data_IF_832774057469
#
_entry.id   IF_832774057469
#
_cell.length_a   1.000
_cell.length_b   1.000
_cell.length_c   1.000
_cell.angle_alpha   90.00
_cell.angle_beta   90.00
_cell.angle_gamma   90.00
#
_symmetry.space_group_name_H-M   'P 1'
#
loop_
_entity.id
_entity.type
_entity.pdbx_description
1 polymer ?
#
# COMPACT_ATOMS: atom_id res chain seq x y z
N UNK A 1 68.44 49.03 -13.98
CA UNK A 1 68.27 48.11 -13.34
C UNK A 1 67.07 47.27 -12.29
N UNK A 2 66.04 46.65 -12.86
CA UNK A 2 65.07 46.27 -11.93
C UNK A 2 65.12 44.97 -12.34
N UNK A 3 64.83 44.53 -11.50
CA UNK A 3 64.59 43.04 -10.74
C UNK A 3 62.73 42.96 -10.20
N UNK A 4 61.64 41.89 -10.75
CA UNK A 4 60.41 41.23 -10.28
C UNK A 4 60.87 40.06 -9.83
N UNK A 5 60.48 40.01 -8.32
CA UNK A 5 60.54 38.73 -7.84
C UNK A 5 59.15 38.36 -8.13
N UNK A 6 59.21 37.00 -9.07
CA UNK A 6 58.05 35.79 -9.33
C UNK A 6 57.66 35.25 -7.90
N UNK A 7 56.68 34.49 -7.81
CA UNK A 7 56.30 33.76 -6.59
C UNK A 7 55.30 33.99 -5.41
N UNK A 8 54.73 35.61 -5.81
CA UNK A 8 53.79 35.91 -5.06
C UNK A 8 52.48 34.93 -5.23
N UNK A 9 52.15 34.43 -3.88
CA UNK A 9 50.95 33.93 -4.12
C UNK A 9 49.85 34.61 -2.87
N UNK A 10 48.86 34.32 -3.73
CA UNK A 10 47.20 34.88 -2.76
C UNK A 10 46.45 33.89 -2.23
N UNK A 11 45.90 33.56 -1.68
CA UNK A 11 44.16 32.30 -1.26
C UNK A 11 43.24 33.12 -1.69
N UNK A 12 42.43 32.01 -2.03
CA UNK A 12 41.20 32.33 -2.74
C UNK A 12 40.09 31.00 -1.70
N UNK A 13 39.10 31.02 -2.03
CA UNK A 13 38.00 30.14 -1.63
C UNK A 13 37.11 29.51 -2.86
N UNK A 14 37.04 27.91 -2.77
CA UNK A 14 36.23 27.32 -3.70
C UNK A 14 35.13 26.88 -3.09
N UNK A 15 33.78 27.14 -3.75
CA UNK A 15 32.97 27.06 -2.63
C UNK A 15 32.13 25.62 -4.07
N UNK A 16 31.58 24.79 -2.89
CA UNK A 16 30.57 23.63 -3.87
C UNK A 16 28.93 24.50 -4.75
N UNK A 17 29.37 23.42 -5.55
CA UNK A 17 28.48 23.94 -6.54
C UNK A 17 26.87 23.47 -6.55
N UNK A 18 25.91 23.97 -6.37
CA UNK A 18 24.98 23.81 -5.96
C UNK A 18 24.47 22.65 -7.03
N UNK A 19 23.32 21.76 -6.68
CA UNK A 19 22.50 21.00 -7.79
C UNK A 19 21.54 20.15 -7.58
N UNK A 20 20.54 19.99 -8.03
CA UNK A 20 19.50 19.55 -7.65
C UNK A 20 19.17 18.18 -8.37
N UNK A 21 18.09 17.02 -7.15
CA UNK A 21 17.95 16.14 -7.55
C UNK A 21 16.47 15.82 -8.24
N UNK A 22 16.40 14.80 -8.87
CA UNK A 22 14.68 14.35 -9.20
C UNK A 22 14.86 13.08 -9.67
N UNK A 23 13.55 12.71 -10.35
CA UNK A 23 13.24 11.57 -10.89
C UNK A 23 13.26 10.43 -10.56
N UNK A 24 13.43 10.32 -8.66
CA UNK A 24 13.14 9.26 -7.58
C UNK A 24 11.54 9.27 -8.06
N UNK A 25 11.47 7.66 -8.10
CA UNK A 25 9.94 7.55 -7.98
C UNK A 25 9.83 6.43 -6.87
N UNK A 26 8.24 5.79 -6.25
CA UNK A 26 8.30 4.84 -5.67
C UNK A 26 6.91 3.98 -6.50
N UNK A 27 7.01 2.99 -5.90
CA UNK A 27 6.02 1.63 -6.00
C UNK A 27 4.63 2.10 -5.79
N UNK A 28 3.91 1.67 -6.82
CA UNK A 28 2.44 1.50 -5.61
C UNK A 28 2.47 -0.15 -4.83
N UNK A 29 2.00 0.08 -4.07
CA UNK A 29 1.53 -1.74 -3.21
C UNK A 29 0.40 -1.89 -2.55
N UNK A 30 0.05 -3.20 -2.66
CA UNK A 30 -1.04 -3.74 -1.47
C UNK A 30 -0.49 -3.14 -0.20
N UNK A 31 -2.41 -3.11 -0.14
CA UNK A 31 -1.85 -2.68 2.04
C UNK A 31 -1.72 -4.03 2.33
N UNK A 32 -0.54 -3.76 3.55
CA UNK A 32 0.72 -5.04 4.39
C UNK A 32 0.49 -4.52 5.30
N UNK A 33 0.21 -3.43 6.05
CA UNK A 33 -0.17 -2.83 7.21
C UNK A 33 1.33 -1.73 7.71
N UNK A 34 2.03 -1.71 7.08
CA UNK A 34 2.88 -0.99 6.91
C UNK A 34 3.45 0.41 6.05
N UNK A 35 3.93 0.95 6.36
CA UNK A 35 4.49 2.61 5.84
C UNK A 35 5.74 2.61 5.03
N UNK A 36 6.37 1.65 4.73
CA UNK A 36 7.57 1.17 3.61
C UNK A 36 7.05 1.43 2.16
N UNK A 37 7.76 2.00 1.40
CA UNK A 37 7.77 2.57 -0.04
C UNK A 37 8.82 1.61 -0.50
N UNK A 38 8.79 0.90 -1.47
CA UNK A 38 9.62 0.85 -2.92
C UNK A 38 10.14 1.83 -3.32
N UNK A 39 11.48 2.12 -3.49
CA UNK A 39 12.06 3.12 -4.17
C UNK A 39 12.69 3.02 -5.40
N UNK A 40 12.72 3.57 -6.54
CA UNK A 40 13.50 3.27 -8.27
C UNK A 40 13.96 4.72 -8.18
N UNK A 41 15.45 4.89 -8.41
CA UNK A 41 16.53 5.80 -8.46
C UNK A 41 16.85 5.54 -9.89
N UNK A 42 16.67 4.61 -10.79
CA UNK A 42 17.26 4.04 -11.84
C UNK A 42 16.86 5.44 -12.29
N UNK A 43 16.00 6.38 -12.64
CA UNK A 43 15.57 7.56 -13.42
C UNK A 43 16.03 8.93 -12.73
N UNK A 44 16.86 8.78 -11.89
CA UNK A 44 17.30 9.73 -10.97
C UNK A 44 18.45 10.67 -12.11
N UNK A 45 17.86 11.91 -11.64
CA UNK A 45 19.11 12.78 -12.52
C UNK A 45 19.79 14.26 -11.31
N UNK A 46 20.87 14.48 -11.89
CA UNK A 46 21.44 15.41 -10.94
C UNK A 46 21.52 17.03 -12.16
N UNK A 47 20.82 18.02 -11.95
CA UNK A 47 20.72 19.09 -12.61
C UNK A 47 22.18 20.02 -12.06
N UNK A 48 22.68 20.02 -13.30
CA UNK A 48 23.74 21.00 -13.14
C UNK A 48 24.82 20.52 -12.59
N UNK A 49 25.04 19.12 -12.52
CA UNK A 49 26.46 18.60 -12.73
C UNK A 49 27.23 18.95 -13.52
N UNK A 50 28.63 19.25 -13.24
CA UNK A 50 29.83 19.60 -14.46
C UNK A 50 29.70 18.14 -15.30
N UNK A 51 30.09 18.52 -16.45
CA UNK A 51 30.21 17.94 -17.53
C UNK A 51 31.41 16.55 -17.43
N UNK A 52 31.09 15.62 -17.21
CA UNK A 52 31.91 14.56 -17.12
C UNK A 52 32.58 14.16 -16.02
N UNK A 53 31.36 14.84 -15.01
CA UNK A 53 31.87 14.11 -13.98
C UNK A 53 29.98 13.11 -13.25
N UNK A 54 30.26 12.47 -12.32
CA UNK A 54 29.34 11.63 -12.09
C UNK A 54 28.95 11.49 -10.27
N UNK A 55 27.61 11.39 -10.60
CA UNK A 55 27.14 10.90 -8.83
C UNK A 55 25.92 9.78 -9.13
N UNK A 56 25.96 9.19 -7.94
CA UNK A 56 25.14 8.27 -7.89
C UNK A 56 24.05 8.48 -6.19
N UNK A 57 23.02 7.91 -6.11
CA UNK A 57 21.96 8.03 -4.99
C UNK A 57 21.55 7.12 -4.91
N UNK A 58 21.31 6.65 -3.71
CA UNK A 58 20.40 5.85 -2.81
C UNK A 58 19.56 5.81 -2.22
N UNK A 59 18.25 5.61 -2.17
CA UNK A 59 17.10 6.42 -1.34
C UNK A 59 16.20 5.26 -0.65
N UNK A 60 15.80 5.62 0.58
CA UNK A 60 14.52 4.69 0.88
C UNK A 60 13.02 5.55 1.00
N UNK A 61 12.01 5.24 1.27
CA UNK A 61 11.08 5.73 0.92
C UNK A 61 9.90 5.32 1.77
N UNK A 62 9.09 6.46 2.25
CA UNK A 62 7.85 6.49 4.03
C UNK A 62 6.91 6.64 3.40
N UNK A 63 5.54 5.82 3.41
CA UNK A 63 4.18 6.48 3.32
C UNK A 63 4.11 7.70 4.51
N UNK A 64 2.87 8.48 4.51
CA UNK A 64 2.46 8.95 5.09
C UNK A 64 1.19 8.48 6.40
N UNK A 65 0.86 7.09 5.61
CA UNK A 65 0.70 6.12 6.81
C UNK A 65 0.23 5.07 6.20
N UNK A 66 -0.33 3.61 6.69
CA UNK A 66 -0.08 2.57 6.09
C UNK A 66 -1.51 2.26 4.99
N UNK A 67 -2.60 3.15 5.45
CA UNK A 67 -3.82 3.02 4.63
C UNK A 67 -4.12 3.01 3.26
N UNK A 68 -5.30 2.38 2.79
CA UNK A 68 -5.39 2.60 1.01
C UNK A 68 -5.11 3.40 0.99
N UNK A 69 -5.00 4.57 -0.22
CA UNK A 69 -5.16 5.40 -0.65
C UNK A 69 -4.39 5.81 -2.31
N UNK A 70 -5.06 6.95 -2.87
CA UNK A 70 -4.13 7.52 -3.94
C UNK A 70 -3.52 8.12 -4.16
N UNK A 71 -2.27 8.62 -4.93
CA UNK A 71 -1.52 9.97 -4.64
C UNK A 71 -0.87 9.93 -3.29
N UNK A 72 -0.47 8.97 -2.67
CA UNK A 72 -0.29 9.07 -1.30
C UNK A 72 1.27 9.59 -1.21
N UNK A 73 1.88 10.76 -0.41
CA UNK A 73 3.14 11.10 -0.37
C UNK A 73 4.02 9.60 0.04
N UNK A 74 5.18 9.74 -0.36
CA UNK A 74 6.26 9.16 0.43
C UNK A 74 7.35 10.11 0.47
N UNK A 75 7.68 10.34 1.65
CA UNK A 75 8.97 10.86 1.66
C UNK A 75 10.09 9.88 1.68
N UNK A 76 10.99 10.63 0.98
CA UNK A 76 12.15 10.02 0.70
C UNK A 76 13.49 10.34 2.10
N UNK A 77 14.48 9.78 1.75
CA UNK A 77 15.79 9.66 2.49
C UNK A 77 17.01 9.55 1.72
N UNK A 78 17.68 10.22 1.22
CA UNK A 78 18.71 9.92 -0.16
C UNK A 78 19.70 10.20 0.52
N UNK A 79 20.74 9.60 0.36
CA UNK A 79 22.40 9.58 0.32
C UNK A 79 22.92 9.57 -0.84
N UNK A 80 23.85 9.95 -1.11
CA UNK A 80 24.94 10.10 -2.57
C UNK A 80 26.62 9.55 -2.50
N UNK A 81 26.90 9.19 -3.37
CA UNK A 81 28.13 9.04 -3.63
C UNK A 81 28.89 9.70 -4.84
N UNK A 82 30.08 9.06 -5.20
CA UNK A 82 30.55 9.53 -6.76
C UNK A 82 31.85 10.65 -5.91
N UNK A 83 33.18 10.31 -6.63
CA UNK A 83 34.88 11.14 -6.28
C UNK A 83 34.23 12.41 -6.08
N UNK A 84 33.63 13.32 -6.49
CA UNK A 84 33.34 14.48 -6.99
C UNK A 84 32.23 14.92 -6.05
N UNK A 85 31.75 13.91 -5.36
CA UNK A 85 30.11 14.62 -4.18
C UNK A 85 30.62 16.06 -3.14
N UNK A 86 31.74 15.78 -2.96
CA UNK A 86 32.09 16.68 -1.94
C UNK A 86 32.25 17.92 -2.56
N UNK A 87 32.08 18.26 -4.22
CA UNK A 87 32.00 19.48 -4.83
C UNK A 87 30.99 19.99 -4.89
N UNK A 88 29.91 19.69 -4.23
CA UNK A 88 28.92 19.95 -4.26
C UNK A 88 27.42 20.35 -3.21
N UNK A 89 26.86 20.86 -3.33
CA UNK A 89 25.82 20.96 -2.46
C UNK A 89 24.37 20.91 -3.06
N UNK A 90 23.92 19.44 -2.39
CA UNK A 90 22.86 18.98 -3.38
C UNK A 90 21.44 18.98 -2.49
N UNK A 91 20.56 19.97 -3.53
CA UNK A 91 19.38 19.83 -3.16
C UNK A 91 18.73 18.42 -3.16
N UNK A 92 17.59 18.12 -2.06
CA UNK A 92 16.96 16.60 -2.21
C UNK A 92 15.80 16.78 -2.89
N UNK A 93 15.54 15.60 -3.84
CA UNK A 93 13.84 15.40 -3.77
C UNK A 93 13.49 14.73 -2.44
N UNK A 94 12.46 15.98 -1.74
CA UNK A 94 12.10 15.50 -0.86
C UNK A 94 10.92 14.26 -0.72
N UNK A 95 9.86 13.92 -1.52
CA UNK A 95 9.42 13.05 -1.84
C UNK A 95 8.45 13.00 -3.55
N UNK A 96 8.15 11.69 -3.66
CA UNK A 96 7.41 11.51 -4.31
C UNK A 96 5.81 10.86 -4.12
N UNK A 97 5.03 10.62 -4.90
CA UNK A 97 3.53 9.55 -4.40
C UNK A 97 3.61 8.75 -5.32
N UNK A 98 2.62 7.82 -4.43
CA UNK A 98 2.34 6.68 -5.07
C UNK A 98 1.10 5.80 -4.30
N UNK A 99 0.61 4.83 -5.22
CA UNK A 99 -0.79 4.47 -4.46
C UNK A 99 -0.49 3.17 -3.24
N UNK A 100 -1.70 3.03 -2.24
CA UNK A 100 -1.90 1.98 -1.62
C UNK A 100 -2.90 1.22 -2.10
N UNK A 101 -3.29 -0.37 -2.21
CA UNK A 101 -4.68 -0.66 -3.02
C UNK A 101 -4.83 -1.51 -1.95
N UNK A 102 -6.25 -1.75 -1.93
CA UNK A 102 -7.00 -2.72 -1.05
C UNK A 102 -6.24 -4.15 -1.29
N UNK A 103 -6.10 -4.65 0.21
CA UNK A 103 -6.06 -6.08 0.18
C UNK A 103 -6.98 -7.08 -0.38
N UNK A 104 -7.04 -7.76 -0.99
CA UNK A 104 -8.17 -8.73 -1.32
C UNK A 104 -8.65 -9.90 -0.53
N UNK A 105 -9.53 -10.09 0.39
CA UNK A 105 -10.09 -11.03 0.88
C UNK A 105 -10.46 -12.42 0.56
N UNK A 106 -10.53 -13.85 0.90
CA UNK A 106 -11.08 -14.61 0.92
C UNK A 106 -11.96 -14.96 2.04
N UNK A 107 -13.37 -15.34 1.82
CA UNK A 107 -14.53 -16.00 2.70
C UNK A 107 -14.64 -17.45 2.86
N UNK A 108 -14.74 -18.39 3.56
CA UNK A 108 -15.53 -19.14 3.83
C UNK A 108 -16.98 -19.16 4.30
N UNK A 109 -18.16 -19.92 4.29
CA UNK A 109 -19.53 -19.36 4.30
C UNK A 109 -20.00 -20.37 5.41
N UNK A 110 -20.52 -20.53 6.14
CA UNK A 110 -21.17 -21.23 7.23
C UNK A 110 -22.79 -21.04 7.49
N UNK A 111 -23.92 -21.92 6.93
CA UNK A 111 -25.34 -21.45 7.04
C UNK A 111 -25.69 -22.38 8.17
N UNK A 112 -27.11 -21.74 8.91
CA UNK A 112 -27.59 -22.06 9.95
C UNK A 112 -28.51 -22.67 9.53
N UNK A 113 -29.55 -24.22 9.88
CA UNK A 113 -30.56 -24.57 9.39
C UNK A 113 -31.39 -24.14 9.84
N UNK A 114 -32.79 -24.09 9.24
CA UNK A 114 -33.83 -23.25 9.63
C UNK A 114 -35.01 -24.13 9.24
N UNK A 115 -36.07 -23.60 10.39
CA UNK A 115 -37.87 -24.18 9.81
C UNK A 115 -38.17 -23.25 9.52
N UNK A 116 -38.96 -24.22 8.12
CA UNK A 116 -40.11 -23.68 7.41
C UNK A 116 -40.85 -22.19 8.07
N UNK A 117 -40.82 -21.16 6.79
CA UNK A 117 -41.15 -20.23 7.56
C UNK A 117 -41.54 -18.95 6.08
N UNK A 118 -41.68 -20.25 4.97
CA UNK A 118 -42.30 -19.78 3.86
C UNK A 118 -41.27 -18.77 2.64
N UNK A 119 -39.55 -18.15 3.52
CA UNK A 119 -38.87 -17.28 2.58
C UNK A 119 -37.65 -18.14 2.41
N UNK A 120 -36.85 -17.51 1.59
CA UNK A 120 -35.39 -18.21 1.34
C UNK A 120 -34.53 -17.49 2.08
N UNK A 121 -34.01 -16.41 3.17
CA UNK A 121 -33.53 -15.77 3.71
C UNK A 121 -33.02 -16.75 4.29
N UNK A 122 -31.37 -16.72 4.16
CA UNK A 122 -30.72 -17.77 4.81
C UNK A 122 -29.69 -16.95 6.20
N UNK A 123 -29.26 -17.56 7.30
CA UNK A 123 -28.33 -16.97 8.24
C UNK A 123 -27.11 -17.54 8.24
N UNK A 124 -26.43 -16.88 7.41
CA UNK A 124 -24.36 -17.22 7.31
C UNK A 124 -23.74 -16.16 8.22
N UNK A 125 -22.73 -17.00 8.40
CA UNK A 125 -21.56 -16.96 9.17
C UNK A 125 -20.01 -16.55 8.07
N UNK A 126 -19.62 -15.44 8.23
CA UNK A 126 -18.36 -15.96 7.08
C UNK A 126 -17.08 -15.64 8.05
N UNK A 127 -16.09 -16.61 7.48
CA UNK A 127 -15.18 -16.69 8.24
C UNK A 127 -13.94 -16.04 7.22
N UNK A 128 -13.12 -14.82 7.49
CA UNK A 128 -12.48 -14.41 6.50
C UNK A 128 -10.90 -14.97 7.02
N UNK A 129 -10.32 -15.04 5.58
CA UNK A 129 -9.02 -15.43 5.04
C UNK A 129 -8.11 -14.05 4.44
N UNK A 130 -6.98 -13.91 4.76
CA UNK A 130 -6.00 -12.84 4.61
C UNK A 130 -5.83 -11.70 5.09
N UNK A 131 -6.53 -11.21 6.22
CA UNK A 131 -6.38 -10.18 7.18
C UNK A 131 -4.67 -10.34 7.74
N UNK A 132 -4.32 -9.27 8.06
CA UNK A 132 -2.81 -8.75 8.30
C UNK A 132 -2.80 -8.97 9.61
N UNK A 133 -1.56 -9.80 10.15
CA UNK A 133 -1.53 -9.95 11.74
C UNK A 133 -2.97 -10.01 12.67
N UNK A 134 -3.02 -9.55 13.51
CA UNK A 134 -4.62 -9.90 14.39
C UNK A 134 -5.80 -8.54 14.12
N UNK A 135 -5.63 -8.55 12.99
CA UNK A 135 -6.86 -7.42 12.39
C UNK A 135 -7.83 -8.35 12.87
N UNK A 136 -9.31 -7.52 12.43
CA UNK A 136 -10.17 -8.19 12.83
C UNK A 136 -11.26 -7.35 12.30
N UNK A 137 -12.27 -7.67 11.06
CA UNK A 137 -13.42 -6.85 10.54
C UNK A 137 -14.61 -7.23 11.10
N UNK A 138 -15.61 -6.49 11.29
CA UNK A 138 -17.21 -6.84 11.09
C UNK A 138 -17.56 -7.44 9.97
N UNK A 139 -19.00 -8.01 9.79
CA UNK A 139 -19.35 -7.78 8.42
C UNK A 139 -21.14 -7.69 8.75
N UNK A 140 -21.48 -7.66 7.56
CA UNK A 140 -23.25 -7.41 7.64
C UNK A 140 -23.36 -8.41 5.68
N UNK A 141 -24.33 -9.50 6.19
CA UNK A 141 -24.22 -10.46 5.30
C UNK A 141 -25.67 -10.53 4.85
N UNK A 142 -26.14 -10.54 3.14
CA UNK A 142 -27.36 -11.04 2.78
C UNK A 142 -26.53 -12.54 2.50
N UNK A 143 -27.79 -13.36 2.69
CA UNK A 143 -27.70 -14.68 2.17
C UNK A 143 -29.31 -15.42 1.46
N UNK A 144 -29.54 -16.20 0.78
CA UNK A 144 -30.81 -17.18 0.38
C UNK A 144 -30.63 -18.07 -0.52
N UNK A 145 -31.31 -19.36 0.49
CA UNK A 145 -31.60 -20.85 0.23
C UNK A 145 -31.45 -20.60 -1.53
N UNK A 146 -31.53 -22.06 -2.40
CA UNK A 146 -31.94 -21.89 -3.69
C UNK A 146 -33.79 -21.88 -3.83
N UNK A 147 -34.24 -22.33 -3.02
CA UNK A 147 -35.93 -22.26 -2.67
C UNK A 147 -36.69 -22.36 -1.27
N UNK A 148 -37.32 -21.72 -1.19
CA UNK A 148 -38.41 -22.30 0.68
C UNK A 148 -38.25 -23.31 0.89
N UNK A 149 -38.50 -24.64 0.05
CA UNK A 149 -39.07 -25.62 0.70
C UNK A 149 -38.19 -26.60 1.46
N UNK A 150 -38.93 -27.50 2.41
CA UNK A 150 -38.75 -28.00 3.43
C UNK A 150 -37.17 -28.89 2.61
N UNK A 151 -36.08 -29.46 2.69
CA UNK A 151 -35.16 -29.91 2.28
C UNK A 151 -34.25 -29.92 2.50
N UNK A 152 -32.71 -31.26 2.84
CA UNK A 152 -31.50 -31.27 3.23
C UNK A 152 -30.46 -30.94 2.14
N UNK A 153 -29.46 -29.94 2.67
CA UNK A 153 -28.17 -29.67 1.70
C UNK A 153 -28.46 -29.08 0.58
N UNK A 154 -29.47 -27.79 1.13
CA UNK A 154 -29.89 -26.91 0.07
C UNK A 154 -28.98 -26.02 0.07
N UNK A 155 -28.53 -25.69 -1.52
CA UNK A 155 -27.42 -24.46 -1.39
C UNK A 155 -28.16 -22.67 -0.97
N UNK A 156 -27.01 -22.27 -0.41
CA UNK A 156 -27.58 -21.40 0.45
C UNK A 156 -26.05 -20.32 -0.15
N UNK A 157 -26.91 -19.13 -1.03
CA UNK A 157 -26.02 -18.53 -1.74
C UNK A 157 -25.88 -17.08 -1.32
N UNK A 158 -24.61 -16.35 -1.07
CA UNK A 158 -24.18 -15.03 -0.29
C UNK A 158 -24.26 -14.49 -1.49
N UNK A 159 -25.53 -13.17 -1.20
CA UNK A 159 -25.74 -12.08 -2.07
C UNK A 159 -25.08 -10.55 -2.26
N UNK A 160 -24.70 -10.49 -0.62
CA UNK A 160 -23.82 -9.49 -0.60
C UNK A 160 -23.29 -9.53 0.59
N UNK A 161 -22.28 -8.90 0.57
CA UNK A 161 -21.32 -8.13 2.19
C UNK A 161 -20.73 -6.81 2.10
N UNK A 162 -21.52 -6.80 3.50
CA UNK A 162 -20.70 -5.38 3.54
C UNK A 162 -19.73 -5.34 4.82
N UNK A 163 -18.55 -4.97 4.40
CA UNK A 163 -17.22 -4.87 5.49
C UNK A 163 -17.70 -3.48 6.29
N UNK A 164 -17.02 -3.77 7.90
CA UNK A 164 -17.54 -2.57 8.70
C UNK A 164 -15.64 -3.03 9.89
N UNK A 165 -15.12 -1.49 10.00
CA UNK A 165 -14.28 -1.87 10.95
C UNK A 165 -14.21 -2.76 12.19
N UNK A 166 -13.28 -3.51 12.56
CA UNK A 166 -13.13 -4.01 13.30
C UNK A 166 -12.34 -3.66 14.44
N UNK A 167 -11.47 -4.55 15.12
CA UNK A 167 -10.44 -3.93 16.32
C UNK A 167 -9.27 -4.35 16.07
N UNK A 168 -7.93 -4.28 16.54
CA UNK A 168 -6.42 -4.15 16.21
C UNK A 168 -6.10 -3.39 14.60
N UNK A 169 -6.72 -2.50 14.10
CA UNK A 169 -6.30 -1.54 13.58
C UNK A 169 -7.46 -2.07 12.29
N UNK A 170 -8.01 -3.50 12.64
CA UNK A 170 -8.91 -3.41 11.17
C UNK A 170 -9.67 -2.47 10.95
N UNK A 171 -9.47 -1.85 9.37
CA UNK A 171 -10.15 -1.04 8.77
C UNK A 171 -10.92 -1.48 7.43
N UNK A 172 -12.26 -1.53 7.26
CA UNK A 172 -12.84 -2.40 6.35
C UNK A 172 -12.47 -1.23 4.86
N UNK A 173 -11.83 -0.21 4.69
CA UNK A 173 -11.41 0.62 3.69
C UNK A 173 -9.58 -0.03 3.05
N UNK A 174 -9.34 -0.83 3.74
CA UNK A 174 -8.17 -1.27 3.87
C UNK A 174 -8.30 -2.75 2.83
N UNK A 175 -9.02 -3.34 2.69
CA UNK A 175 -9.78 -5.01 2.61
C UNK A 175 -10.84 -4.27 1.02
N UNK A 176 -11.00 -6.12 0.12
CA UNK A 176 -12.41 -5.89 -0.89
C UNK A 176 -12.28 -7.23 -0.58
N UNK A 177 -13.93 -7.59 -0.68
CA UNK A 177 -14.24 -9.16 -0.44
C UNK A 177 -15.18 -9.31 -1.98
N UNK A 178 -15.06 -10.37 -2.99
CA UNK A 178 -16.27 -10.39 -3.66
C UNK A 178 -17.29 -11.07 -3.27
N UNK A 179 -18.46 -11.07 -3.00
CA UNK A 179 -19.79 -11.80 -2.75
C UNK A 179 -20.11 -13.44 -3.63
N UNK A 180 -20.74 -14.22 -3.69
CA UNK A 180 -21.01 -15.63 -4.14
C UNK A 180 -20.62 -16.77 -3.70
N UNK A 181 -20.16 -16.58 -2.13
CA UNK A 181 -19.66 -18.12 -1.79
C UNK A 181 -21.03 -18.48 -1.53
N UNK A 182 -20.59 -19.64 -1.67
CA UNK A 182 -22.07 -20.99 -1.37
C UNK A 182 -21.57 -21.69 -0.51
N UNK A 183 -22.41 -22.07 0.61
CA UNK A 183 -22.36 -23.56 1.04
C UNK A 183 -23.85 -24.27 1.31
N UNK A 184 -24.47 -24.66 2.40
CA UNK A 184 -25.19 -25.84 2.06
C UNK A 184 -25.88 -25.85 3.82
N UNK A 185 -27.15 -25.63 3.93
CA UNK A 185 -28.19 -25.53 4.83
C UNK A 185 -29.32 -26.47 4.88
N UNK A 186 -30.16 -26.98 6.30
CA UNK A 186 -31.22 -27.67 5.74
C UNK A 186 -32.60 -26.44 6.45
N UNK A 187 -33.42 -27.06 5.17
CA UNK A 187 -35.14 -26.37 5.92
C UNK A 187 -35.78 -27.23 6.47
N UNK A 188 -36.27 -27.54 7.80
CA UNK A 188 -36.54 -28.48 8.16
C UNK A 188 -38.60 -28.09 8.34
N UNK A 189 -39.44 -29.34 8.42
CA UNK A 189 -40.91 -28.48 8.67
C UNK A 189 -40.88 -27.98 9.77
N UNK A 190 -41.88 -27.30 9.87
CA UNK A 190 -42.62 -26.66 10.86
C UNK A 190 -43.60 -27.02 11.75
N UNK A 191 -43.39 -27.51 12.63
CA UNK A 191 -43.73 -28.33 13.99
C UNK A 191 -46.01 -27.39 14.35
#
# INVERSE_FOLDING_TARGET
>A
NYSISSGQTTTANITAKAITVSGITASNKTYDATTSATVDVSSASFSGIVSGESLSVSASGVFDNANVGSGKTVTLTSSYAGDDVNNYSITDQASTTANVTQKTLTATASASNKSYDATTTATVTLTFSGLIGSETLGQSVSATFSDKNVGTGKTVTVNSITLSNGSNGGLASNYSISSGQTTTANITAKA
#
